data_IF_852988471713
#
_entry.id   IF_852988471713
#
_cell.length_a   1.000
_cell.length_b   1.000
_cell.length_c   1.000
_cell.angle_alpha   90.00
_cell.angle_beta   90.00
_cell.angle_gamma   90.00
#
_symmetry.space_group_name_H-M   'P 1'
#
loop_
_entity.id
_entity.type
_entity.pdbx_description
1 polymer ?
#
# COMPACT_ATOMS: atom_id res chain seq x y z
N UNK A 1 10.41 9.17 -7.49
CA UNK A 1 10.94 9.61 -8.69
C UNK A 1 11.95 8.53 -8.99
N UNK A 2 11.87 7.84 -10.28
CA UNK A 2 13.23 7.47 -10.54
C UNK A 2 13.26 8.17 -11.91
N UNK A 3 14.96 7.99 -12.37
CA UNK A 3 14.80 8.86 -13.44
C UNK A 3 14.66 7.91 -14.46
N UNK A 4 14.49 7.41 -16.01
CA UNK A 4 15.10 6.47 -16.99
C UNK A 4 16.21 5.86 -16.55
N UNK A 5 17.27 6.49 -15.81
CA UNK A 5 18.55 5.81 -16.09
C UNK A 5 19.03 5.92 -14.18
N UNK A 6 19.85 5.23 -14.07
CA UNK A 6 20.11 4.94 -12.52
C UNK A 6 21.28 6.25 -12.41
N UNK A 7 22.05 5.90 -13.35
CA UNK A 7 23.20 7.44 -13.17
C UNK A 7 23.71 7.56 -14.36
N UNK A 8 23.99 9.33 -14.04
CA UNK A 8 24.99 9.83 -15.43
C UNK A 8 26.33 9.19 -15.42
N UNK A 9 26.26 8.30 -16.46
CA UNK A 9 27.91 7.50 -16.39
C UNK A 9 28.50 8.10 -17.93
N UNK A 10 30.02 7.85 -18.00
CA UNK A 10 30.41 8.29 -19.10
C UNK A 10 30.31 7.39 -20.54
N UNK A 11 29.93 6.25 -20.22
CA UNK A 11 29.18 4.63 -20.99
C UNK A 11 27.71 5.36 -21.71
N UNK A 12 27.31 6.02 -20.94
CA UNK A 12 25.66 6.33 -21.07
C UNK A 12 26.02 7.53 -21.76
N UNK A 13 26.64 8.42 -21.45
CA UNK A 13 27.10 9.75 -22.62
C UNK A 13 27.71 9.74 -24.00
N UNK A 14 28.35 8.69 -24.39
CA UNK A 14 29.49 7.81 -25.50
C UNK A 14 27.95 7.33 -25.85
N UNK A 15 27.23 6.01 -25.74
CA UNK A 15 26.33 5.72 -26.00
C UNK A 15 25.01 6.85 -26.87
N UNK A 16 24.80 7.69 -25.75
CA UNK A 16 23.82 8.41 -27.09
C UNK A 16 24.53 9.79 -27.50
N UNK A 17 25.85 9.99 -27.75
CA UNK A 17 26.33 10.65 -28.49
C UNK A 17 26.91 9.34 -29.82
N UNK A 18 26.65 8.35 -29.76
CA UNK A 18 26.95 7.08 -30.97
C UNK A 18 25.14 7.42 -31.47
N UNK A 19 24.47 7.63 -30.83
CA UNK A 19 22.85 6.84 -31.21
C UNK A 19 22.67 8.11 -32.29
N UNK A 20 23.60 9.55 -32.00
CA UNK A 20 23.39 10.89 -32.92
C UNK A 20 24.29 10.84 -34.47
N UNK A 21 25.03 9.74 -34.37
CA UNK A 21 26.41 9.28 -35.38
C UNK A 21 25.47 8.20 -36.44
N UNK A 22 26.03 8.21 -37.54
CA UNK A 22 25.49 7.08 -38.55
C UNK A 22 26.43 6.03 -38.09
N UNK A 23 26.12 4.95 -37.92
CA UNK A 23 26.29 3.32 -37.38
C UNK A 23 27.87 2.79 -38.08
N UNK A 24 28.99 3.91 -38.91
CA UNK A 24 29.88 3.86 -40.00
C UNK A 24 30.45 4.77 -39.93
N UNK A 25 30.14 5.44 -39.10
CA UNK A 25 30.98 6.52 -38.95
C UNK A 25 31.65 6.91 -37.35
N UNK A 26 32.65 7.53 -37.64
CA UNK A 26 33.23 8.11 -36.29
C UNK A 26 33.62 9.40 -36.30
N UNK A 27 33.16 10.48 -35.24
CA UNK A 27 33.59 11.71 -35.26
C UNK A 27 34.58 11.91 -34.23
N UNK A 28 35.75 12.66 -34.35
CA UNK A 28 37.10 12.11 -33.36
C UNK A 28 37.09 14.26 -33.37
N UNK A 29 36.39 14.59 -32.00
CA UNK A 29 35.86 15.64 -31.78
C UNK A 29 36.55 16.82 -31.38
N UNK A 30 37.90 16.39 -31.62
CA UNK A 30 39.01 17.68 -31.40
C UNK A 30 39.58 17.39 -32.81
N UNK A 31 39.51 16.89 -33.67
CA UNK A 31 40.38 16.77 -35.17
C UNK A 31 39.53 17.07 -36.36
N UNK A 32 38.03 17.04 -36.10
CA UNK A 32 37.03 16.74 -37.63
C UNK A 32 36.58 17.99 -38.30
N UNK A 33 37.11 18.11 -39.20
CA UNK A 33 36.46 19.11 -39.82
C UNK A 33 34.66 19.25 -39.70
N UNK A 34 34.31 20.71 -39.73
CA UNK A 34 32.42 21.02 -40.06
C UNK A 34 31.95 19.82 -40.92
N UNK A 35 32.70 19.85 -42.34
CA UNK A 35 32.06 19.32 -42.83
C UNK A 35 31.64 17.59 -43.01
N UNK A 36 32.38 16.85 -42.35
CA UNK A 36 32.95 15.86 -41.71
C UNK A 36 32.05 15.45 -40.34
N UNK A 37 31.19 16.42 -39.51
CA UNK A 37 30.37 16.55 -38.43
C UNK A 37 28.83 16.71 -39.29
N UNK A 38 28.76 17.22 -39.78
CA UNK A 38 27.35 17.25 -40.83
C UNK A 38 27.17 16.19 -41.17
N UNK A 39 28.52 15.42 -41.86
CA UNK A 39 27.97 14.18 -42.74
C UNK A 39 27.46 13.03 -41.82
N UNK A 40 27.96 12.60 -40.49
CA UNK A 40 28.68 12.06 -39.48
C UNK A 40 27.00 12.01 -38.61
N UNK A 41 26.59 13.13 -38.63
CA UNK A 41 25.00 13.35 -38.00
C UNK A 41 23.99 12.71 -38.69
N UNK A 42 23.35 11.90 -37.83
CA UNK A 42 21.65 11.76 -38.53
C UNK A 42 21.02 12.05 -38.65
N UNK A 43 20.57 12.56 -39.83
CA UNK A 43 18.85 13.27 -40.14
C UNK A 43 19.46 14.67 -40.09
N UNK A 44 20.82 15.23 -40.40
CA UNK A 44 21.16 16.48 -40.28
C UNK A 44 20.18 17.31 -41.08
N UNK A 45 20.01 18.95 -40.47
CA UNK A 45 18.67 19.77 -41.12
C UNK A 45 19.67 20.55 -42.87
N UNK A 46 18.86 20.46 -43.29
CA UNK A 46 19.00 21.21 -44.92
C UNK A 46 19.54 22.60 -44.36
N UNK A 47 19.02 23.22 -43.82
CA UNK A 47 19.02 24.76 -43.43
C UNK A 47 19.80 25.05 -42.54
N UNK A 48 20.50 24.63 -41.39
CA UNK A 48 21.24 24.62 -40.83
C UNK A 48 22.97 24.67 -40.70
N UNK A 49 23.80 25.48 -40.70
CA UNK A 49 25.22 26.35 -41.24
C UNK A 49 25.91 25.79 -39.75
N UNK A 50 25.44 25.32 -38.61
CA UNK A 50 26.28 25.32 -37.42
C UNK A 50 26.66 23.92 -36.86
N UNK A 51 27.40 22.84 -37.24
CA UNK A 51 27.11 21.21 -37.01
C UNK A 51 27.03 21.56 -35.21
N UNK A 52 27.90 22.16 -34.59
CA UNK A 52 27.80 21.97 -33.61
C UNK A 52 26.73 22.24 -32.77
N UNK A 53 25.87 23.62 -32.84
CA UNK A 53 24.69 23.74 -32.23
C UNK A 53 23.20 22.85 -32.72
N UNK A 54 23.65 22.31 -33.81
CA UNK A 54 22.77 20.75 -33.99
C UNK A 54 23.00 19.73 -33.23
N UNK A 55 24.14 19.36 -33.10
CA UNK A 55 24.91 18.00 -32.40
C UNK A 55 24.35 18.49 -30.81
N UNK A 56 24.37 19.81 -30.12
CA UNK A 56 24.09 20.28 -28.88
C UNK A 56 23.14 20.22 -28.95
N UNK A 57 22.14 20.26 -29.34
CA UNK A 57 20.35 20.39 -29.61
C UNK A 57 20.20 19.10 -29.62
N UNK A 58 20.56 18.20 -30.45
CA UNK A 58 19.96 16.61 -30.89
C UNK A 58 20.77 15.99 -29.60
N UNK A 59 21.25 16.56 -28.97
CA UNK A 59 22.00 15.80 -27.62
C UNK A 59 21.28 16.25 -26.33
N UNK A 60 20.98 17.46 -26.68
CA UNK A 60 20.36 17.72 -25.01
C UNK A 60 19.25 17.00 -25.15
N UNK A 61 17.96 17.38 -26.38
CA UNK A 61 16.99 16.35 -27.05
C UNK A 61 16.94 14.77 -26.27
N UNK A 62 18.38 14.12 -26.83
CA UNK A 62 18.45 12.65 -26.37
C UNK A 62 18.50 12.48 -25.08
N UNK A 63 19.47 13.14 -24.38
CA UNK A 63 19.59 13.22 -22.64
C UNK A 63 18.69 13.76 -22.10
N UNK A 64 17.29 14.95 -22.76
CA UNK A 64 16.26 14.94 -21.67
C UNK A 64 15.28 13.77 -21.90
N UNK A 65 15.16 13.16 -23.11
CA UNK A 65 14.43 11.83 -23.55
C UNK A 65 14.69 10.64 -22.65
N UNK A 66 16.16 10.80 -21.71
CA UNK A 66 16.71 9.75 -21.01
C UNK A 66 16.24 10.28 -19.56
N UNK A 67 16.31 11.62 -19.52
CA UNK A 67 16.29 12.18 -18.00
C UNK A 67 14.93 12.47 -17.52
N UNK A 68 13.58 11.95 -18.52
CA UNK A 68 12.71 12.06 -18.14
C UNK A 68 11.76 11.26 -16.46
N UNK A 69 11.31 11.91 -15.65
CA UNK A 69 10.54 11.08 -14.66
C UNK A 69 10.19 9.84 -15.20
N UNK A 70 10.68 8.88 -14.38
CA UNK A 70 9.94 7.80 -14.72
C UNK A 70 8.87 7.55 -13.11
N UNK A 71 7.66 6.94 -13.52
CA UNK A 71 6.89 7.09 -12.35
C UNK A 71 7.20 5.38 -11.34
N UNK A 72 7.91 5.30 -10.92
CA UNK A 72 8.21 4.07 -9.98
C UNK A 72 7.64 3.32 -8.23
N UNK A 73 7.18 2.84 -8.32
CA UNK A 73 7.02 2.54 -6.82
C UNK A 73 7.78 1.50 -6.66
N UNK A 74 8.72 1.01 -5.72
CA UNK A 74 9.73 0.42 -5.08
C UNK A 74 8.89 -0.02 -3.73
N UNK A 75 8.58 -1.38 -3.40
CA UNK A 75 8.55 -2.41 -2.72
C UNK A 75 9.46 -3.26 -2.17
N UNK A 76 10.39 -3.53 -1.29
CA UNK A 76 11.38 -4.44 -1.63
C UNK A 76 12.52 -4.64 -2.20
N UNK A 77 12.36 -3.76 -2.78
CA UNK A 77 13.51 -3.54 -4.11
C UNK A 77 12.73 -3.85 -5.35
N UNK A 78 11.59 -4.27 -5.74
CA UNK A 78 11.17 -4.10 -6.92
C UNK A 78 10.09 -3.21 -7.11
N UNK A 79 10.26 -2.73 -8.81
CA UNK A 79 9.26 -1.46 -9.25
C UNK A 79 7.79 -2.18 -9.51
N UNK A 80 6.75 -1.85 -9.08
CA UNK A 80 5.46 -2.57 -9.01
C UNK A 80 4.40 -1.82 -9.90
N UNK A 81 4.94 -0.44 -10.30
CA UNK A 81 3.75 0.97 -10.60
C UNK A 81 3.22 0.24 -12.02
N UNK A 82 3.36 -0.72 -13.27
CA UNK A 82 2.71 -1.20 -13.90
C UNK A 82 1.91 -2.15 -13.47
N UNK A 83 1.60 -3.41 -12.28
CA UNK A 83 1.05 -3.95 -11.44
C UNK A 83 0.15 -3.57 -10.81
N UNK A 84 -0.43 -2.34 -10.35
CA UNK A 84 -1.00 -2.16 -9.59
C UNK A 84 -2.49 -2.26 -9.64
N UNK A 85 -2.95 -3.24 -9.20
CA UNK A 85 -4.60 -3.79 -8.66
C UNK A 85 -5.16 -2.69 -8.07
N UNK A 86 -6.57 -2.51 -7.94
CA UNK A 86 -7.06 -1.26 -6.89
C UNK A 86 -6.67 -1.95 -5.70
N UNK A 87 -6.92 -3.12 -5.20
CA UNK A 87 -6.56 -4.02 -4.11
C UNK A 87 -4.93 -3.37 -3.57
N UNK A 88 -3.94 -3.72 -4.65
CA UNK A 88 -2.52 -3.31 -4.07
C UNK A 88 -2.60 -1.94 -3.91
N UNK A 89 -3.03 -0.91 -4.75
CA UNK A 89 -3.35 0.05 -4.25
C UNK A 89 -3.96 0.86 -2.89
N UNK A 90 -4.46 0.07 -2.71
CA UNK A 90 -5.50 0.33 -1.61
C UNK A 90 -4.01 -0.80 0.15
N UNK A 91 -3.40 -1.68 -0.07
CA UNK A 91 -2.37 -2.54 0.88
C UNK A 91 -1.17 -0.60 0.77
N UNK A 92 -0.92 -0.08 0.00
CA UNK A 92 -0.10 0.57 -0.67
C UNK A 92 0.10 1.61 0.72
N UNK A 93 -1.50 2.41 0.39
CA UNK A 93 -2.32 3.53 0.99
C UNK A 93 -1.77 2.71 2.80
N UNK A 94 -2.03 2.03 3.30
CA UNK A 94 -2.09 1.43 4.40
C UNK A 94 -0.58 1.50 4.76
N UNK A 95 0.38 0.75 3.91
CA UNK A 95 1.47 1.08 4.36
C UNK A 95 1.91 2.56 4.61
N UNK A 96 1.88 3.63 3.40
CA UNK A 96 2.19 4.95 3.83
C UNK A 96 1.31 5.47 5.35
N UNK A 97 0.69 5.21 5.58
CA UNK A 97 -0.47 5.72 6.80
C UNK A 97 0.32 5.08 7.81
N UNK A 98 0.91 3.85 7.68
CA UNK A 98 1.49 3.44 8.85
C UNK A 98 2.91 4.07 9.51
N UNK A 99 3.32 5.10 8.73
CA UNK A 99 4.41 6.16 8.30
C UNK A 99 4.13 6.62 10.09
N UNK A 100 4.78 6.74 11.13
CA UNK A 100 4.62 7.66 11.98
C UNK A 100 4.96 9.09 11.70
N UNK A 101 5.51 9.33 11.04
CA UNK A 101 6.34 10.69 10.15
C UNK A 101 5.59 11.68 10.31
N UNK A 102 3.73 10.75 9.88
CA UNK A 102 2.68 11.71 9.70
C UNK A 102 1.91 12.43 10.34
N UNK A 103 2.64 12.87 11.74
CA UNK A 103 2.15 13.15 13.10
C UNK A 103 0.64 12.57 13.86
N UNK A 104 0.38 13.27 14.60
CA UNK A 104 -0.17 12.27 15.73
C UNK A 104 -2.17 13.29 15.27
N UNK A 105 -2.50 11.68 14.93
CA UNK A 105 -4.27 11.87 14.22
C UNK A 105 -4.81 11.06 14.91
N UNK A 106 -6.12 11.00 14.22
CA UNK A 106 -7.25 10.25 14.29
C UNK A 106 -7.38 9.65 12.94
N UNK A 107 -7.43 8.34 12.69
CA UNK A 107 -7.75 7.71 11.16
C UNK A 107 -8.82 6.80 11.13
N UNK A 108 -9.31 7.71 10.20
CA UNK A 108 -11.07 7.04 10.19
C UNK A 108 -10.79 6.27 8.80
N UNK A 109 -11.20 4.95 8.63
CA UNK A 109 -11.30 4.39 7.47
C UNK A 109 -12.99 3.44 7.34
N UNK A 110 -12.77 3.41 6.59
CA UNK A 110 -14.42 2.86 5.92
C UNK A 110 -14.29 1.81 4.63
N UNK A 111 -14.42 0.76 5.24
CA UNK A 111 -14.43 -0.46 4.44
C UNK A 111 -13.31 -1.01 4.02
N UNK A 112 -12.32 -0.92 4.90
CA UNK A 112 -10.75 -1.15 4.13
C UNK A 112 -10.96 -2.60 3.62
N UNK A 113 -11.53 -3.34 3.91
CA UNK A 113 -11.94 -4.59 3.20
C UNK A 113 -12.06 -4.45 1.00
N UNK A 114 -12.41 -3.16 1.16
CA UNK A 114 -13.34 -3.00 -0.22
C UNK A 114 -11.93 -3.13 -1.22
N UNK A 115 -12.39 -4.25 -2.25
CA UNK A 115 -11.09 -4.30 -3.29
C UNK A 115 -9.89 -5.01 -3.33
N UNK A 116 -9.42 -5.49 -1.77
CA UNK A 116 -9.01 -6.32 -1.33
C UNK A 116 -9.25 -7.77 -0.87
N UNK A 117 -8.11 -8.37 -1.46
CA UNK A 117 -8.45 -9.53 -1.15
C UNK A 117 -8.25 -10.38 -0.17
N UNK A 118 -8.91 -11.52 0.29
CA UNK A 118 -8.89 -12.09 1.25
C UNK A 118 -7.43 -12.77 2.00
N UNK A 119 -6.13 -12.75 1.12
CA UNK A 119 -5.71 -13.20 1.55
C UNK A 119 -4.60 -12.10 1.71
N UNK A 120 -4.54 -10.81 1.16
CA UNK A 120 -3.97 -9.66 0.80
C UNK A 120 -4.52 -9.25 2.73
N UNK A 121 -5.86 -9.46 2.92
CA UNK A 121 -6.06 -9.13 4.37
C UNK A 121 -5.55 -9.23 5.29
N UNK A 122 -5.46 -11.23 5.22
CA UNK A 122 -4.73 -11.53 6.25
C UNK A 122 -2.89 -11.12 6.89
N UNK A 123 -2.13 -11.18 5.29
CA UNK A 123 -1.19 -11.66 5.24
C UNK A 123 -0.53 -9.59 5.41
N UNK A 124 -1.06 -8.99 5.20
CA UNK A 124 -0.51 -7.72 5.32
C UNK A 124 -1.51 -6.40 5.85
N UNK A 125 -2.10 -6.13 6.06
CA UNK A 125 -3.72 -5.05 5.90
C UNK A 125 -3.79 -5.43 7.65
N UNK A 126 -4.24 -6.31 8.00
CA UNK A 126 -3.74 -6.75 9.66
C UNK A 126 -3.08 -6.43 10.35
N UNK A 127 -1.65 -6.50 10.29
CA UNK A 127 -0.49 -6.46 10.43
C UNK A 127 -0.10 -4.61 10.40
N UNK A 128 -0.35 -4.25 9.15
CA UNK A 128 -0.51 -2.70 8.79
C UNK A 128 -1.51 -1.79 9.78
N UNK A 129 -2.84 -2.14 9.74
CA UNK A 129 -3.63 -1.72 11.00
C UNK A 129 -3.13 -1.82 12.42
N UNK A 130 -2.59 -3.05 12.55
CA UNK A 130 -1.85 -3.37 14.29
C UNK A 130 -0.90 -2.21 14.34
N UNK A 131 0.00 -1.97 13.70
CA UNK A 131 1.32 -0.89 13.41
C UNK A 131 0.50 0.52 13.54
N UNK A 132 -0.19 1.01 13.06
CA UNK A 132 -0.92 2.12 12.72
C UNK A 132 -1.23 2.41 14.15
N UNK A 133 -2.41 1.22 14.70
CA UNK A 133 -3.00 1.48 15.80
C UNK A 133 -2.07 1.46 17.34
N UNK A 134 -0.89 0.99 16.73
CA UNK A 134 0.01 1.22 18.10
C UNK A 134 0.20 2.17 18.18
N UNK A 135 0.28 3.38 17.49
CA UNK A 135 0.88 4.93 17.34
C UNK A 135 -0.08 5.82 17.26
N UNK A 136 -1.15 5.53 17.16
CA UNK A 136 -2.30 6.54 16.48
C UNK A 136 -3.94 5.52 17.02
N UNK A 137 -4.94 6.40 16.73
CA UNK A 137 -6.00 6.29 17.20
C UNK A 137 -6.58 5.70 15.53
N UNK A 138 -7.37 4.43 15.79
CA UNK A 138 -7.35 4.15 14.54
C UNK A 138 -9.53 4.30 14.82
N UNK A 139 -10.42 4.49 13.73
CA UNK A 139 -11.63 4.10 13.73
C UNK A 139 -12.08 3.21 12.17
N UNK A 140 -12.34 2.28 12.69
CA UNK A 140 -12.46 1.19 11.46
C UNK A 140 -14.31 0.80 11.20
N UNK A 141 -14.39 1.29 10.21
CA UNK A 141 -16.08 0.53 9.57
C UNK A 141 -15.89 -0.44 8.60
N UNK A 142 -16.67 -1.41 9.38
CA UNK A 142 -15.92 -2.62 8.38
C UNK A 142 -17.43 -3.55 8.96
N UNK A 143 -17.57 -4.38 7.79
CA UNK A 143 -18.38 -5.73 7.98
C UNK A 143 -17.60 -7.13 8.08
N UNK A 144 -16.16 -6.98 7.88
CA UNK A 144 -15.52 -7.98 8.12
C UNK A 144 -14.37 -8.42 8.73
N UNK A 145 -15.17 -10.02 10.00
CA UNK A 145 -15.28 -9.91 11.17
C UNK A 145 -13.46 -9.96 11.29
N UNK A 146 -12.64 -10.29 10.11
CA UNK A 146 -11.22 -10.71 10.64
C UNK A 146 -11.00 -9.15 10.99
N UNK A 147 -11.45 -8.11 10.87
CA UNK A 147 -10.30 -6.64 11.33
C UNK A 147 -10.98 -6.49 12.69
N UNK A 148 -12.26 -7.44 12.96
CA UNK A 148 -13.05 -7.06 14.30
C UNK A 148 -12.05 -8.05 15.83
N UNK A 149 -11.89 -9.18 14.62
CA UNK A 149 -11.38 -10.75 15.92
C UNK A 149 -10.21 -10.66 15.57
N UNK A 150 -9.48 -10.48 14.76
CA UNK A 150 -7.84 -10.26 14.54
C UNK A 150 -7.18 -9.25 15.31
N UNK A 151 -7.32 -7.71 14.82
CA UNK A 151 -6.68 -6.66 15.41
C UNK A 151 -6.34 -6.21 16.46
N UNK A 152 -7.13 -7.06 17.57
CA UNK A 152 -7.16 -6.75 19.31
C UNK A 152 -7.64 -5.20 19.34
N UNK A 153 -8.86 -4.88 19.02
CA UNK A 153 -9.56 -3.99 18.77
C UNK A 153 -10.01 -3.22 20.38
N UNK A 154 -9.70 -2.72 21.05
CA UNK A 154 -10.33 -2.20 22.25
C UNK A 154 -11.84 -1.81 22.51
N UNK A 155 -12.39 -1.17 21.46
CA UNK A 155 -14.11 -1.04 21.73
C UNK A 155 -14.46 -1.49 20.30
N UNK A 156 -15.61 -2.28 20.59
CA UNK A 156 -15.96 -2.54 19.19
C UNK A 156 -17.65 -1.95 19.56
N UNK A 157 -18.28 -1.06 18.33
CA UNK A 157 -19.57 -0.35 18.25
C UNK A 157 -20.51 -0.92 17.38
N UNK A 158 -21.27 -1.96 17.81
CA UNK A 158 -22.38 -2.50 16.81
C UNK A 158 -23.26 -1.76 16.63
N UNK A 159 -23.82 -1.61 15.49
CA UNK A 159 -24.82 -0.65 15.11
C UNK A 159 -25.66 -1.78 14.18
N UNK A 160 -26.87 -1.57 14.50
CA UNK A 160 -28.15 -2.55 13.81
C UNK A 160 -29.37 -1.55 13.80
N UNK A 161 -30.52 -2.09 12.57
CA UNK A 161 -31.96 -1.63 12.45
C UNK A 161 -32.78 -2.36 12.88
N UNK A 162 -32.98 -2.62 14.13
CA UNK A 162 -34.34 -3.26 15.05
C UNK A 162 -35.58 -2.68 14.77
N UNK A 163 -36.40 -3.38 14.64
CA UNK A 163 -38.25 -2.77 14.61
C UNK A 163 -38.27 -1.09 13.98
N UNK A 164 -37.74 -0.93 13.04
CA UNK A 164 -37.30 0.37 12.55
C UNK A 164 -36.43 1.39 12.80
N UNK A 165 -36.23 1.19 14.42
CA UNK A 165 -34.94 1.80 15.67
C UNK A 165 -34.12 1.65 15.17
N UNK A 166 -32.67 2.60 15.40
CA UNK A 166 -31.34 2.29 15.46
C UNK A 166 -31.04 1.65 16.73
N UNK A 167 -30.28 0.68 17.33
CA UNK A 167 -29.81 0.26 17.93
C UNK A 167 -28.51 -0.45 18.40
N UNK A 168 -27.97 0.11 19.51
CA UNK A 168 -26.47 0.38 19.42
C UNK A 168 -25.73 -0.80 20.55
N UNK A 169 -25.23 -1.62 20.69
CA UNK A 169 -24.11 -2.34 21.64
C UNK A 169 -22.95 -1.84 21.81
N UNK A 170 -22.07 -1.82 22.41
CA UNK A 170 -20.41 -1.57 22.59
C UNK A 170 -19.94 -2.15 23.50
N UNK A 171 -18.41 -2.80 23.10
CA UNK A 171 -17.77 -3.13 24.87
C UNK A 171 -16.48 -3.43 23.90
N UNK A 172 -15.23 -3.71 24.91
CA UNK A 172 -14.36 -4.83 24.59
C UNK A 172 -14.77 -6.20 23.54
N UNK A 173 -14.33 -6.89 22.79
CA UNK A 173 -14.25 -7.88 22.37
C UNK A 173 -15.20 -8.79 23.02
N UNK A 174 -14.44 -9.35 24.46
CA UNK A 174 -15.05 -10.19 25.56
C UNK A 174 -16.22 -9.39 26.17
N UNK A 175 -16.18 -8.80 26.22
CA UNK A 175 -17.37 -8.07 26.75
C UNK A 175 -18.81 -8.63 27.25
N UNK A 176 -19.06 -8.66 28.31
CA UNK A 176 -20.06 -10.00 28.47
C UNK A 176 -21.25 -9.05 29.47
N UNK A 177 -22.63 -8.71 29.58
CA UNK A 177 -23.43 -8.60 30.69
C UNK A 177 -25.21 -9.27 30.23
N UNK A 178 -25.76 -9.20 30.98
CA UNK A 178 -27.14 -9.63 30.56
C UNK A 178 -27.94 -9.52 30.05
N UNK A 179 -27.55 -8.55 29.16
CA UNK A 179 -28.53 -7.97 28.04
C UNK A 179 -27.84 -8.71 26.91
N UNK A 180 -26.15 -8.44 26.75
CA UNK A 180 -25.86 -9.04 25.29
C UNK A 180 -24.38 -9.42 25.30
N UNK A 181 -23.84 -10.37 24.49
CA UNK A 181 -22.17 -10.53 24.44
C UNK A 181 -21.98 -10.30 23.37
N UNK A 182 -21.04 -9.53 23.43
CA UNK A 182 -19.64 -8.66 22.13
C UNK A 182 -19.65 -10.18 21.10
N UNK A 183 -19.14 -11.32 21.47
CA UNK A 183 -18.63 -12.49 20.94
C UNK A 183 -19.83 -12.94 20.02
N UNK A 184 -20.95 -13.46 20.80
CA UNK A 184 -22.23 -13.89 20.62
C UNK A 184 -22.60 -12.97 19.13
N UNK A 185 -22.46 -11.05 19.47
CA UNK A 185 -23.28 -10.64 18.60
C UNK A 185 -22.08 -10.25 17.19
N UNK A 186 -21.29 -10.54 17.18
CA UNK A 186 -20.02 -11.02 15.80
C UNK A 186 -20.65 -11.86 15.28
N UNK A 187 -20.58 -13.37 16.04
CA UNK A 187 -20.89 -14.44 15.82
C UNK A 187 -22.11 -14.71 15.29
N UNK A 188 -23.15 -14.18 15.42
CA UNK A 188 -24.28 -14.11 14.94
C UNK A 188 -24.54 -13.70 13.92
N UNK A 189 -24.45 -12.20 13.65
CA UNK A 189 -24.86 -10.44 13.49
C UNK A 189 -24.27 -10.42 12.16
N UNK A 190 -22.78 -11.03 11.99
CA UNK A 190 -21.71 -10.61 11.79
C UNK A 190 -21.58 -12.11 10.17
N UNK A 191 -21.75 -12.03 8.59
CA UNK A 191 -20.84 -12.95 7.77
C UNK A 191 -19.61 -13.33 7.78
N UNK A 192 -19.10 -14.76 8.79
CA UNK A 192 -18.29 -15.36 9.13
C UNK A 192 -17.49 -15.11 10.34
N UNK A 193 -18.42 -14.50 10.70
CA UNK A 193 -18.06 -13.92 12.55
C UNK A 193 -17.67 -15.35 13.67
N UNK A 194 -18.59 -16.55 13.48
CA UNK A 194 -18.54 -17.37 13.84
C UNK A 194 -17.13 -18.32 13.74
N UNK A 195 -17.16 -18.53 12.01
CA UNK A 195 -15.88 -19.13 11.69
C UNK A 195 -14.59 -18.22 12.12
N UNK A 196 -14.72 -17.34 12.09
CA UNK A 196 -13.25 -16.05 12.52
C UNK A 196 -13.07 -16.13 13.44
N UNK A 197 -13.75 -16.14 14.73
CA UNK A 197 -13.88 -16.34 16.04
C UNK A 197 -13.13 -18.04 16.64
N UNK A 198 -14.10 -18.88 15.98
CA UNK A 198 -13.43 -20.64 16.09
C UNK A 198 -11.98 -20.20 15.45
N UNK A 199 -11.63 -19.59 14.47
CA UNK A 199 -10.18 -19.51 14.18
C UNK A 199 -9.36 -18.77 14.99
N UNK A 200 -9.71 -18.39 15.67
CA UNK A 200 -8.37 -17.70 16.06
C UNK A 200 -8.54 -18.62 17.69
N UNK A 201 -9.72 -18.70 17.99
CA UNK A 201 -9.42 -19.50 19.29
C UNK A 201 -9.06 -21.13 19.06
N UNK A 202 -8.74 -21.47 17.46
CA UNK A 202 -8.11 -22.67 17.74
C UNK A 202 -6.56 -22.46 17.14
N UNK A 203 -6.48 -21.13 16.68
CA UNK A 203 -4.50 -20.86 16.69
C UNK A 203 -4.50 -20.17 18.60
N UNK A 204 -5.08 -19.97 19.02
CA UNK A 204 -4.46 -19.70 20.78
C UNK A 204 -4.64 -21.04 21.50
N UNK A 205 -5.57 -22.02 21.57
CA UNK A 205 -5.35 -23.18 22.16
C UNK A 205 -4.37 -24.58 21.56
N UNK A 206 -4.03 -24.09 19.67
CA UNK A 206 -3.00 -24.27 19.88
C UNK A 206 -1.85 -24.26 20.14
N UNK A 207 -1.40 -22.85 20.45
CA UNK A 207 -0.43 -22.17 20.67
C UNK A 207 0.00 -22.54 22.18
N UNK A 208 -1.36 -22.38 23.24
CA UNK A 208 -1.08 -23.11 24.36
C UNK A 208 -1.19 -24.35 24.60
N UNK A 209 -1.55 -25.44 24.28
CA UNK A 209 -1.50 -26.97 24.44
C UNK A 209 -1.76 -27.47 22.71
N UNK A 210 -0.48 -27.89 22.29
CA UNK A 210 -0.61 -28.38 20.99
C UNK A 210 -1.06 -29.69 21.02
N UNK A 211 -1.89 -30.33 20.73
CA UNK A 211 -2.98 -31.23 20.33
C UNK A 211 -4.75 -31.73 20.31
N UNK A 212 -5.31 -30.78 20.57
CA UNK A 212 -6.82 -31.33 19.99
C UNK A 212 -7.89 -30.74 19.35
N UNK A 213 -8.07 -31.76 18.75
CA UNK A 213 -9.56 -31.00 17.41
C UNK A 213 -10.64 -31.00 17.97
N UNK A 214 -11.23 -29.60 17.77
CA UNK A 214 -12.66 -29.26 17.79
C UNK A 214 -13.40 -29.72 16.89
N UNK A 215 -15.07 -30.09 17.09
CA UNK A 215 -16.13 -30.50 16.11
C UNK A 215 -16.60 -29.38 16.03
N UNK A 216 -17.51 -29.67 14.63
CA UNK A 216 -18.45 -28.48 14.09
C UNK A 216 -19.80 -28.86 14.32
N UNK A 217 -20.57 -27.77 14.01
CA UNK A 217 -21.79 -27.16 13.48
C UNK A 217 -22.17 -26.04 12.93
N UNK A 218 -23.23 -26.49 12.36
CA UNK A 218 -23.72 -25.40 10.95
C UNK A 218 -24.41 -24.61 11.02
N UNK A 219 -24.16 -23.30 10.10
CA UNK A 219 -24.55 -21.64 9.94
C UNK A 219 -25.88 -21.16 9.26
N UNK A 220 -26.74 -20.43 10.44
CA UNK A 220 -27.41 -19.58 10.05
C UNK A 220 -27.40 -18.45 9.08
N UNK A 221 -28.43 -17.89 7.86
CA UNK A 221 -28.45 -16.98 7.45
C UNK A 221 -27.76 -15.37 7.77
N UNK A 222 -27.03 -14.51 6.79
CA UNK A 222 -26.22 -13.43 7.59
C UNK A 222 -27.94 -12.20 7.19
N UNK A 223 -28.07 -11.00 8.23
CA UNK A 223 -28.63 -9.80 7.87
C UNK A 223 -27.54 -8.96 8.04
N UNK A 224 -27.63 -7.76 6.85
CA UNK A 224 -26.83 -6.16 6.98
C UNK A 224 -26.50 -6.05 8.41
N UNK A 225 -25.25 -5.61 8.56
CA UNK A 225 -24.93 -4.80 9.79
C UNK A 225 -23.22 -3.95 9.89
N UNK A 226 -23.35 -2.72 10.00
CA UNK A 226 -21.43 -2.08 10.07
C UNK A 226 -21.53 -2.21 11.70
N UNK A 227 -19.77 -2.40 12.10
CA UNK A 227 -19.24 -1.81 13.20
C UNK A 227 -18.71 -1.11 12.85
N UNK A 228 -18.28 0.25 13.85
CA UNK A 228 -17.18 0.68 14.21
C UNK A 228 -16.70 0.57 15.50
N UNK A 229 -15.10 0.34 14.59
CA UNK A 229 -14.34 -0.41 15.61
C UNK A 229 -13.36 1.06 16.27
N UNK A 230 -13.35 1.81 17.07
CA UNK A 230 -12.52 2.33 17.83
C UNK A 230 -11.12 2.28 18.68
N UNK A 231 -10.02 1.56 17.78
CA UNK A 231 -8.87 1.19 18.59
C UNK A 231 -8.25 2.33 19.11
N UNK A 232 -8.14 2.21 20.72
CA UNK A 232 -7.49 2.70 21.35
C UNK A 232 -5.70 2.57 21.43
N UNK A 233 -4.91 3.90 21.63
CA UNK A 233 -3.34 3.79 21.94
C UNK A 233 -3.54 3.34 23.05
N UNK A 234 -2.61 2.02 23.03
CA UNK A 234 -1.97 1.79 25.03
C UNK A 234 -0.97 3.05 24.86
N UNK A 235 -1.31 3.35 26.20
CA UNK A 235 -0.40 4.57 26.88
C UNK A 235 0.59 4.73 26.90
N UNK A 236 1.40 5.58 25.92
CA UNK A 236 2.96 5.74 26.07
C UNK A 236 3.59 5.97 27.47
N UNK A 237 3.64 5.12 28.69
CA UNK A 237 3.94 5.46 29.32
C UNK A 237 5.62 5.63 29.52
N UNK A 238 5.66 7.27 29.33
CA UNK A 238 7.06 7.80 29.08
C UNK A 238 7.09 9.67 29.51
N UNK A 239 6.92 9.94 30.86
CA UNK A 239 7.54 11.19 30.94
C UNK A 239 9.19 11.13 30.23
N UNK A 240 9.02 12.53 30.23
CA UNK A 240 10.02 13.85 31.15
C UNK A 240 9.61 15.10 31.32
N UNK A 241 9.50 15.33 32.81
CA UNK A 241 9.92 16.91 33.12
C UNK A 241 9.14 17.52 32.96
N UNK A 242 8.44 18.15 33.93
CA UNK A 242 8.05 19.55 34.84
C UNK A 242 8.10 19.64 36.25
#
# INVERSE_FOLDING_TARGET
MQLGVSEITPKLLASLIDGLIGKSKSIDTLTSSYETVIDAINNYPDDEEAPLSVLTSKFENALDAKLKPAKSIIREGDDVYDELSQGYNAQMYFALMADNSMGDGIYIVDQPEDQISQKAIRESVLREFRAIAGSRQVILITHNPQFIVNIDVDNVIFIEKKDGALSIRNGALEYECDEYSMLETVADDIEGGLDTIKKRMKRVINATEPGRQARRRAPLAPAHAEFLLPIACKGISGAPGE
#
